data_IF_512452577979
#
_entry.id   IF_512452577979
#
_cell.length_a   1.000
_cell.length_b   1.000
_cell.length_c   1.000
_cell.angle_alpha   90.00
_cell.angle_beta   90.00
_cell.angle_gamma   90.00
#
_symmetry.space_group_name_H-M   'P 1'
#
loop_
_entity.id
_entity.type
_entity.pdbx_description
1 polymer ?
#
# COMPACT_ATOMS: atom_id res chain seq x y z
N UNK A 1 17.95 12.16 -6.62
CA UNK A 1 16.68 11.19 -8.00
C UNK A 1 15.57 10.15 -6.67
N UNK A 2 16.51 10.05 -5.62
CA UNK A 2 15.83 9.50 -4.74
C UNK A 2 14.47 9.98 -3.97
N UNK A 3 14.77 11.20 -3.77
CA UNK A 3 13.66 12.02 -3.03
C UNK A 3 12.33 12.45 -3.61
N UNK A 4 12.94 12.93 -5.00
CA UNK A 4 12.37 13.28 -6.20
C UNK A 4 11.42 12.10 -6.96
N UNK A 5 11.77 10.88 -7.03
CA UNK A 5 11.05 9.55 -7.52
C UNK A 5 10.23 8.98 -6.37
N UNK A 6 10.79 8.75 -5.30
CA UNK A 6 10.25 8.05 -4.40
C UNK A 6 9.04 9.06 -3.57
N UNK A 7 9.29 10.23 -3.56
CA UNK A 7 8.57 11.32 -2.30
C UNK A 7 7.81 12.45 -3.32
N UNK A 8 8.30 13.20 -4.04
CA UNK A 8 7.82 14.00 -4.80
C UNK A 8 6.80 13.43 -5.68
N UNK A 9 6.87 12.51 -6.29
CA UNK A 9 6.33 11.87 -7.36
C UNK A 9 4.96 10.44 -7.32
N UNK A 10 5.57 10.19 -6.19
CA UNK A 10 4.65 9.34 -5.16
C UNK A 10 3.64 10.10 -4.25
N UNK A 11 3.70 11.36 -3.89
CA UNK A 11 2.89 12.06 -3.34
C UNK A 11 1.83 12.95 -4.44
N UNK A 12 2.65 13.13 -5.72
CA UNK A 12 2.02 13.90 -6.92
C UNK A 12 0.82 12.98 -7.59
N UNK A 13 1.70 11.18 -7.75
CA UNK A 13 0.50 10.60 -7.67
C UNK A 13 -0.60 10.14 -7.24
N UNK A 14 -0.42 10.69 -5.41
CA UNK A 14 -1.45 10.53 -4.72
C UNK A 14 -2.35 11.39 -4.45
N UNK A 15 -2.26 12.95 -4.98
CA UNK A 15 -3.00 13.92 -5.06
C UNK A 15 -3.96 13.76 -6.52
N UNK A 16 -3.16 12.95 -7.20
CA UNK A 16 -4.17 12.59 -8.89
C UNK A 16 -4.95 11.39 -8.49
N UNK A 17 -4.61 10.29 -7.43
CA UNK A 17 -5.80 9.18 -7.68
C UNK A 17 -6.90 9.91 -6.50
N UNK A 18 -6.32 10.41 -5.72
CA UNK A 18 -7.29 11.68 -5.23
C UNK A 18 -8.48 13.06 -5.69
N UNK A 19 -7.64 13.15 -7.03
CA UNK A 19 -8.61 14.06 -7.85
C UNK A 19 -9.59 13.69 -8.88
N UNK A 20 -9.13 12.25 -9.23
CA UNK A 20 -9.67 11.46 -10.36
C UNK A 20 -10.47 10.47 -10.19
N UNK A 21 -10.31 9.45 -9.02
CA UNK A 21 -10.98 8.29 -8.17
C UNK A 21 -12.14 9.01 -6.86
N UNK A 22 -12.59 7.89 -6.42
CA UNK A 22 -13.41 8.26 -5.25
C UNK A 22 -12.61 8.48 -4.39
N UNK A 23 -12.46 9.70 -3.28
CA UNK A 23 -11.46 9.48 -2.35
C UNK A 23 -11.60 7.95 -1.52
N UNK A 24 -12.08 7.91 -1.05
CA UNK A 24 -12.52 6.22 -0.18
C UNK A 24 -12.21 5.54 -1.20
N UNK A 25 -11.89 4.91 -2.24
CA UNK A 25 -11.24 4.01 -3.08
C UNK A 25 -9.54 4.27 -3.18
N UNK A 26 -9.54 5.54 -3.44
CA UNK A 26 -8.28 5.91 -3.42
C UNK A 26 -7.63 5.40 -2.23
N UNK A 27 -7.93 5.96 -1.11
CA UNK A 27 -7.49 5.78 0.55
C UNK A 27 -6.95 4.57 0.60
N UNK A 28 -8.33 3.70 0.48
CA UNK A 28 -8.39 1.97 0.72
C UNK A 28 -7.02 1.19 -0.14
N UNK A 29 -6.85 1.60 -0.85
CA UNK A 29 -5.67 1.27 -2.42
C UNK A 29 -4.25 1.87 -2.19
N UNK A 30 -4.37 2.81 -1.19
CA UNK A 30 -2.91 3.62 -0.68
C UNK A 30 -2.72 2.43 0.62
N UNK A 31 -4.19 2.61 1.46
CA UNK A 31 -3.78 1.55 3.25
C UNK A 31 -3.34 0.53 2.44
N UNK A 32 -3.31 0.19 1.37
CA UNK A 32 -3.18 -1.88 1.13
C UNK A 32 -1.66 -1.98 0.82
N UNK A 33 -0.84 -0.88 0.99
CA UNK A 33 0.79 -0.95 1.00
C UNK A 33 1.26 -2.40 1.73
N UNK A 34 0.94 -2.76 2.73
CA UNK A 34 1.23 -3.85 3.52
C UNK A 34 1.14 -5.13 2.23
N UNK A 35 0.14 -5.33 1.46
CA UNK A 35 0.03 -6.18 0.81
C UNK A 35 0.93 -6.17 -0.45
N UNK A 36 0.98 -4.99 -0.86
CA UNK A 36 2.31 -4.96 -1.89
C UNK A 36 3.84 -5.03 -1.77
N UNK A 37 3.59 -5.10 -0.58
CA UNK A 37 5.32 -5.47 -0.07
C UNK A 37 5.33 -6.58 -0.30
N UNK A 38 4.18 -7.74 0.55
CA UNK A 38 4.60 -9.11 0.28
C UNK A 38 4.24 -9.82 -1.17
N UNK A 39 3.62 -8.96 -1.74
CA UNK A 39 3.75 -9.36 -3.47
C UNK A 39 5.40 -9.28 -4.16
N UNK A 40 6.11 -7.51 -3.71
CA UNK A 40 7.54 -7.79 -3.91
C UNK A 40 8.30 -8.88 -3.24
N UNK A 41 8.16 -9.36 -1.95
CA UNK A 41 8.82 -10.38 -1.65
C UNK A 41 8.42 -11.96 -2.43
N UNK A 42 7.08 -11.83 -2.75
CA UNK A 42 7.49 -12.89 -3.32
C UNK A 42 8.07 -13.08 -4.70
N UNK A 43 8.17 -11.77 -5.18
CA UNK A 43 8.58 -11.66 -6.97
C UNK A 43 9.85 -11.13 -6.99
N UNK A 44 10.73 -11.05 -5.79
CA UNK A 44 12.17 -10.40 -5.58
C UNK A 44 12.33 -12.22 -4.80
N UNK A 45 11.77 -13.69 -5.06
CA UNK A 45 11.56 -15.02 -3.92
C UNK A 45 12.69 -14.73 -2.72
N UNK A 46 12.42 -13.89 -2.19
CA UNK A 46 13.03 -13.37 -0.18
C UNK A 46 12.30 -14.26 0.51
N UNK A 47 12.61 -14.73 1.33
CA UNK A 47 11.66 -15.44 2.56
C UNK A 47 10.51 -14.58 3.19
N UNK A 48 9.48 -14.96 2.75
CA UNK A 48 8.67 -13.72 3.62
C UNK A 48 8.26 -14.46 4.85
N UNK A 49 9.22 -13.83 5.53
CA UNK A 49 9.17 -14.26 6.88
C UNK A 49 7.29 -14.24 8.15
N UNK A 50 7.18 -15.50 9.05
CA UNK A 50 5.96 -15.60 9.35
C UNK A 50 5.25 -14.31 9.71
N UNK A 51 6.17 -13.11 10.45
CA UNK A 51 5.80 -12.07 11.25
C UNK A 51 4.70 -10.98 10.07
N UNK A 52 5.42 -11.36 8.57
CA UNK A 52 5.22 -10.65 7.85
C UNK A 52 3.49 -10.45 7.12
N UNK A 53 3.60 -11.79 6.91
CA UNK A 53 2.10 -12.22 6.75
C UNK A 53 1.20 -12.32 7.63
N UNK A 54 1.59 -12.31 8.52
CA UNK A 54 0.79 -11.96 9.85
C UNK A 54 0.27 -10.29 10.00
N UNK A 55 1.32 -9.65 9.83
CA UNK A 55 1.12 -8.40 10.19
C UNK A 55 0.50 -7.67 8.55
N UNK A 56 0.40 -8.26 7.58
CA UNK A 56 0.03 -7.94 6.23
C UNK A 56 -1.70 -8.49 6.82
N UNK A 57 -2.02 -9.48 7.39
CA UNK A 57 -2.98 -9.59 7.53
C UNK A 57 -4.13 -8.99 8.53
N UNK A 58 -3.37 -8.44 9.92
CA UNK A 58 -3.57 -7.63 10.79
C UNK A 58 -4.11 -6.08 9.87
N UNK A 59 -3.17 -5.77 8.98
CA UNK A 59 -3.41 -4.39 7.98
C UNK A 59 -4.15 -4.41 7.44
N UNK A 60 -4.57 -5.57 6.44
CA UNK A 60 -5.72 -5.71 5.98
C UNK A 60 -6.97 -5.58 6.59
N UNK A 61 -6.91 -6.26 8.01
CA UNK A 61 -8.23 -6.24 8.38
C UNK A 61 -8.21 -5.34 8.98
N UNK A 62 -7.45 -4.09 9.16
CA UNK A 62 -7.74 -2.67 10.08
C UNK A 62 -8.44 -1.94 8.94
N UNK A 63 -7.76 -2.03 7.47
CA UNK A 63 -8.38 -1.30 6.27
C UNK A 63 -9.61 -1.57 6.07
N UNK A 64 -9.93 -2.54 6.22
CA UNK A 64 -11.53 -3.05 6.30
C UNK A 64 -12.40 -2.86 7.33
N UNK A 65 -12.08 -2.63 8.40
CA UNK A 65 -12.51 -2.34 9.47
C UNK A 65 -13.19 -0.77 9.15
N UNK A 66 -12.06 -0.08 8.50
CA UNK A 66 -12.69 1.54 8.26
C UNK A 66 -13.36 1.80 7.17
N UNK A 67 -14.06 0.85 6.93
CA UNK A 67 -14.94 0.60 5.55
C UNK A 67 -16.13 0.37 6.33
N UNK A 68 -16.42 -0.39 7.41
CA UNK A 68 -17.56 -0.82 8.32
C UNK A 68 -18.21 0.47 9.00
#
# INVERSE_FOLDING_TARGET
>A
LAIFVGTFLALWLQQVALKYANPAVAQTLIATSPIFILIIYAVRREPIGRKSVIGTLFAVGGISLFFL
#
